data_IF_240348810109
#
_entry.id   IF_240348810109
#
_cell.length_a   1.000
_cell.length_b   1.000
_cell.length_c   1.000
_cell.angle_alpha   90.00
_cell.angle_beta   90.00
_cell.angle_gamma   90.00
#
_symmetry.space_group_name_H-M   'P 1'
#
loop_
_entity.id
_entity.type
_entity.pdbx_description
1 polymer ?
#
# COMPACT_ATOMS: atom_id res chain seq x y z
N UNK A 1 71.66 -60.40 4.12
CA UNK A 1 71.35 -59.74 5.51
C UNK A 1 69.71 -60.01 5.27
N UNK A 2 68.83 -60.34 5.33
CA UNK A 2 67.40 -60.60 5.67
C UNK A 2 66.68 -59.04 6.03
N UNK A 3 66.39 -58.08 5.01
CA UNK A 3 65.60 -56.86 5.75
C UNK A 3 64.69 -56.84 6.41
N UNK A 4 63.73 -57.72 6.40
CA UNK A 4 62.57 -58.44 7.17
C UNK A 4 62.93 -59.57 8.05
N UNK A 5 62.73 -59.68 9.09
CA UNK A 5 62.66 -61.10 9.77
C UNK A 5 61.32 -62.36 9.98
N UNK A 6 61.25 -62.79 10.19
CA UNK A 6 60.33 -64.14 10.11
C UNK A 6 59.56 -63.95 11.44
N UNK A 7 59.54 -62.37 11.84
CA UNK A 7 58.33 -62.16 12.87
C UNK A 7 57.89 -61.24 11.83
N UNK A 8 57.88 -60.46 11.00
CA UNK A 8 57.40 -59.08 9.88
C UNK A 8 58.05 -58.19 10.66
N UNK A 9 59.44 -58.15 11.40
CA UNK A 9 59.68 -56.40 11.73
C UNK A 9 61.02 -56.36 10.45
N UNK A 10 60.89 -54.75 10.23
CA UNK A 10 62.07 -53.89 9.18
C UNK A 10 63.56 -53.60 10.54
N UNK A 11 64.41 -54.67 10.13
CA UNK A 11 65.83 -54.34 10.64
C UNK A 11 65.43 -54.60 12.46
N UNK A 12 64.70 -55.20 13.05
CA UNK A 12 64.43 -56.17 14.12
C UNK A 12 63.84 -55.17 15.46
N UNK A 13 63.61 -53.80 14.77
CA UNK A 13 62.82 -52.92 15.52
C UNK A 13 61.63 -52.64 15.42
N UNK A 14 60.91 -52.20 14.22
CA UNK A 14 59.80 -52.00 13.69
C UNK A 14 58.87 -52.76 13.00
N UNK A 15 57.62 -53.03 13.47
CA UNK A 15 56.29 -53.71 12.66
C UNK A 15 56.03 -53.14 11.71
N UNK A 16 56.19 -54.13 10.41
CA UNK A 16 56.43 -53.77 8.80
C UNK A 16 54.74 -53.26 9.04
N UNK A 17 53.47 -53.52 9.65
CA UNK A 17 52.16 -53.05 9.44
C UNK A 17 52.19 -51.23 10.40
N UNK A 18 53.25 -51.45 11.56
CA UNK A 18 53.22 -49.88 11.61
C UNK A 18 53.60 -49.10 11.05
N UNK A 19 54.97 -49.43 10.08
CA UNK A 19 55.23 -48.36 9.35
C UNK A 19 54.28 -48.22 7.88
N UNK A 20 53.67 -49.19 7.63
CA UNK A 20 52.77 -49.32 6.38
C UNK A 20 51.45 -47.94 6.65
N UNK A 21 51.00 -48.31 8.28
CA UNK A 21 50.31 -47.88 8.45
C UNK A 21 50.61 -46.49 8.52
N UNK A 22 51.70 -46.58 9.23
CA UNK A 22 52.53 -44.40 9.29
C UNK A 22 52.53 -44.09 7.76
N UNK A 23 52.64 -44.90 6.54
CA UNK A 23 52.84 -44.39 5.39
C UNK A 23 51.67 -44.11 4.58
N UNK A 24 50.48 -44.97 5.12
CA UNK A 24 49.14 -44.51 4.59
C UNK A 24 48.69 -43.17 5.12
N UNK A 25 48.94 -42.73 6.54
CA UNK A 25 48.56 -41.69 7.18
C UNK A 25 49.23 -40.61 7.16
N UNK A 26 50.20 -40.55 6.46
CA UNK A 26 51.28 -39.55 5.83
C UNK A 26 50.68 -39.13 4.30
N UNK A 27 50.02 -39.83 3.67
CA UNK A 27 49.69 -40.06 2.64
C UNK A 27 47.71 -38.94 2.49
N UNK A 28 47.55 -39.75 3.55
CA UNK A 28 46.03 -39.04 3.96
C UNK A 28 46.11 -37.82 4.18
N UNK A 29 46.90 -36.88 4.56
CA UNK A 29 47.40 -35.69 5.09
C UNK A 29 46.86 -34.91 3.68
N UNK A 30 48.19 -34.95 3.20
CA UNK A 30 47.85 -34.20 1.63
C UNK A 30 46.94 -34.34 1.13
N UNK A 31 46.27 -35.35 0.78
CA UNK A 31 45.42 -35.81 -0.04
C UNK A 31 43.81 -35.00 0.92
N UNK A 32 43.35 -35.09 2.24
CA UNK A 32 42.85 -34.12 3.11
C UNK A 32 42.43 -33.10 2.92
N UNK A 33 44.18 -32.16 2.81
CA UNK A 33 44.25 -30.89 2.30
C UNK A 33 43.81 -30.47 1.30
N UNK A 34 44.53 -31.78 0.07
CA UNK A 34 43.81 -31.17 -0.78
C UNK A 34 42.27 -30.65 -1.50
N UNK A 35 41.91 -31.72 -0.81
CA UNK A 35 40.15 -31.64 -0.39
C UNK A 35 40.10 -30.67 -0.02
N UNK A 36 40.13 -30.37 1.21
CA UNK A 36 39.75 -29.11 1.82
C UNK A 36 39.94 -27.90 0.86
N UNK A 37 41.20 -27.62 0.25
CA UNK A 37 41.45 -26.15 -0.58
C UNK A 37 40.43 -26.34 -1.84
N UNK A 38 39.76 -27.69 -2.81
CA UNK A 38 39.49 -27.55 -3.40
C UNK A 38 37.55 -27.61 -3.44
N UNK A 39 36.97 -27.65 -2.27
CA UNK A 39 35.79 -27.90 -1.47
C UNK A 39 35.52 -27.14 -0.83
N UNK A 40 36.58 -25.91 -0.29
CA UNK A 40 36.46 -24.41 0.69
C UNK A 40 35.32 -23.58 -0.15
N UNK A 41 34.71 -23.34 0.67
CA UNK A 41 33.50 -22.12 0.21
C UNK A 41 34.37 -21.08 -0.10
N UNK A 42 34.48 -20.32 -1.22
CA UNK A 42 34.72 -19.07 -1.49
C UNK A 42 34.06 -17.94 -1.12
N UNK A 43 35.02 -17.19 -0.43
CA UNK A 43 34.64 -16.11 0.86
C UNK A 43 33.18 -15.18 0.10
N UNK A 44 32.14 -14.76 0.02
CA UNK A 44 31.35 -13.90 -0.99
C UNK A 44 31.91 -12.98 -0.99
N UNK A 45 32.04 -12.08 -1.98
CA UNK A 45 32.36 -10.68 -2.51
C UNK A 45 30.74 -10.33 -3.18
N UNK A 46 30.53 -9.12 -2.75
CA UNK A 46 29.93 -8.20 -3.25
C UNK A 46 30.08 -7.19 -3.99
N UNK A 47 29.67 -6.90 -5.59
CA UNK A 47 29.84 -6.42 -6.26
C UNK A 47 29.24 -4.85 -6.49
N UNK A 48 28.19 -5.23 -7.18
CA UNK A 48 26.70 -4.36 -7.09
C UNK A 48 25.39 -4.67 -6.30
N UNK A 49 24.54 -3.64 -5.76
CA UNK A 49 23.78 -3.57 -5.27
C UNK A 49 22.93 -2.81 -6.31
N UNK A 50 21.59 -3.60 -6.81
CA UNK A 50 20.95 -2.11 -7.21
C UNK A 50 19.11 -2.71 -7.00
N UNK A 51 17.96 -1.54 -7.08
CA UNK A 51 17.19 -1.86 -6.88
C UNK A 51 16.41 -3.15 -8.16
N UNK A 52 15.51 -3.63 -7.62
CA UNK A 52 14.74 -4.53 -8.45
C UNK A 52 12.97 -4.80 -8.15
N UNK A 53 12.55 -5.06 -9.38
CA UNK A 53 11.09 -4.82 -8.95
C UNK A 53 10.85 -5.91 -8.69
N UNK A 54 9.92 -5.87 -7.57
CA UNK A 54 8.92 -7.02 -6.46
C UNK A 54 8.05 -7.15 -8.08
N UNK A 55 7.63 -8.86 -7.96
CA UNK A 55 7.13 -9.94 -8.93
C UNK A 55 5.71 -10.02 -8.25
N UNK A 56 4.98 -10.32 -8.80
CA UNK A 56 3.66 -10.48 -8.43
C UNK A 56 3.59 -12.08 -7.15
N UNK A 57 4.36 -12.77 -7.64
CA UNK A 57 4.68 -14.24 -6.65
C UNK A 57 4.98 -13.63 -5.21
N UNK A 58 6.32 -12.58 -5.32
CA UNK A 58 6.71 -11.97 -4.06
C UNK A 58 5.86 -11.49 -3.21
N UNK A 59 4.55 -10.16 -4.32
CA UNK A 59 3.27 -9.41 -3.29
C UNK A 59 2.52 -10.34 -2.85
N UNK A 60 2.81 -11.90 -3.24
CA UNK A 60 1.51 -12.95 -2.75
C UNK A 60 2.21 -13.15 -1.31
N UNK A 61 3.25 -13.23 -1.16
CA UNK A 61 4.08 -13.97 0.08
C UNK A 61 4.18 -13.22 1.21
N UNK A 62 4.49 -11.43 0.72
CA UNK A 62 4.35 -10.42 1.66
C UNK A 62 2.60 -10.28 2.09
N UNK A 63 2.80 -10.89 3.42
CA UNK A 63 1.88 -11.32 3.47
C UNK A 63 1.28 -10.01 4.82
N UNK A 64 1.15 -9.54 4.88
CA UNK A 64 0.74 -8.23 5.63
C UNK A 64 1.50 -6.62 5.11
N UNK A 65 1.91 -7.09 3.84
CA UNK A 65 2.68 -5.36 3.48
C UNK A 65 3.82 -5.35 4.01
N UNK A 66 4.58 -6.21 4.37
CA UNK A 66 6.31 -5.88 4.62
C UNK A 66 6.93 -6.11 4.10
N UNK A 67 7.08 -6.42 3.03
CA UNK A 67 7.79 -6.08 1.83
C UNK A 67 8.07 -5.10 1.19
N UNK A 68 8.86 -4.21 1.47
CA UNK A 68 9.28 -2.37 1.24
C UNK A 68 9.75 -2.48 -0.04
N UNK A 69 10.93 -3.44 -0.52
CA UNK A 69 11.48 -3.54 -1.77
C UNK A 69 12.20 -4.34 -2.01
N UNK A 70 12.96 -4.69 -3.05
CA UNK A 70 13.80 -5.66 -3.71
C UNK A 70 14.94 -5.10 -3.89
N UNK A 71 16.23 -5.99 -3.73
CA UNK A 71 17.66 -5.78 -4.37
C UNK A 71 18.28 -6.79 -5.16
N UNK A 72 18.52 -6.85 -5.93
CA UNK A 72 19.27 -8.00 -6.93
C UNK A 72 20.78 -7.18 -6.38
N UNK A 73 21.39 -8.61 -5.76
CA UNK A 73 22.80 -8.49 -5.45
C UNK A 73 23.62 -9.48 -6.90
N UNK A 74 25.53 -8.91 -7.17
CA UNK A 74 25.69 -9.34 -7.82
C UNK A 74 27.09 -9.22 -7.42
N UNK A 75 27.65 -10.41 -7.45
CA UNK A 75 29.65 -10.37 -6.81
C UNK A 75 29.78 -12.31 -7.06
N UNK A 76 30.21 -13.08 -6.26
CA UNK A 76 30.50 -14.18 -6.59
C UNK A 76 31.13 -14.96 -4.86
N UNK A 77 30.95 -16.35 -4.90
CA UNK A 77 30.94 -17.14 -3.34
C UNK A 77 29.39 -16.99 -3.23
N UNK A 78 28.34 -16.31 -3.32
CA UNK A 78 26.75 -16.59 -2.86
C UNK A 78 26.65 -18.18 -2.09
N UNK A 79 26.31 -17.99 -1.49
CA UNK A 79 25.78 -20.09 -1.15
C UNK A 79 24.06 -19.86 -0.83
N UNK A 80 23.31 -20.93 -0.69
CA UNK A 80 21.44 -20.86 -0.48
C UNK A 80 21.60 -20.44 0.83
N UNK A 81 22.65 -20.30 1.69
CA UNK A 81 22.47 -20.40 3.21
C UNK A 81 22.72 -18.99 4.18
N UNK A 82 23.37 -18.30 3.17
CA UNK A 82 23.48 -16.79 3.49
C UNK A 82 22.29 -15.73 4.31
N UNK A 83 22.14 -14.94 4.83
CA UNK A 83 21.51 -14.43 5.18
C UNK A 83 21.68 -12.57 5.01
N UNK A 84 20.72 -11.94 4.42
CA UNK A 84 21.09 -10.50 4.88
C UNK A 84 20.87 -9.54 5.66
N UNK A 85 21.54 -8.39 5.79
CA UNK A 85 21.04 -7.79 7.19
C UNK A 85 21.30 -6.18 6.39
N UNK A 86 20.33 -5.44 6.76
CA UNK A 86 20.11 -3.97 6.10
C UNK A 86 20.30 -2.81 7.64
N UNK A 87 21.56 -2.59 7.48
CA UNK A 87 21.83 -1.65 8.71
C UNK A 87 21.65 -2.21 9.98
N UNK A 88 20.80 -2.65 11.01
CA UNK A 88 20.63 -3.31 11.88
C UNK A 88 18.95 -4.15 12.06
N UNK A 89 18.37 -4.11 10.32
CA UNK A 89 17.17 -4.79 10.62
C UNK A 89 17.77 -5.69 9.83
N UNK A 90 17.25 -7.31 10.11
CA UNK A 90 17.40 -8.64 9.38
C UNK A 90 16.57 -8.15 8.29
N UNK A 91 16.90 -8.72 6.80
CA UNK A 91 16.42 -8.82 5.49
C UNK A 91 15.17 -9.75 5.60
N UNK A 92 13.78 -10.04 4.83
CA UNK A 92 13.08 -10.83 5.02
C UNK A 92 13.48 -12.02 4.64
N UNK A 93 14.34 -11.80 3.33
CA UNK A 93 15.31 -13.23 2.59
C UNK A 93 16.08 -12.86 1.75
N UNK A 94 17.26 -13.62 1.91
CA UNK A 94 18.09 -13.95 0.23
C UNK A 94 17.46 -14.95 -0.32
N UNK A 95 17.13 -14.56 -1.59
CA UNK A 95 16.74 -15.16 -2.63
C UNK A 95 18.15 -15.95 -3.58
N UNK A 96 18.50 -16.79 -3.49
CA UNK A 96 19.56 -17.37 -4.27
C UNK A 96 19.27 -17.90 -5.51
N UNK A 97 19.96 -17.29 -6.30
CA UNK A 97 19.33 -17.58 -7.78
C UNK A 97 20.82 -18.66 -8.27
N UNK A 98 22.00 -18.04 -7.93
CA UNK A 98 23.26 -18.84 -8.41
C UNK A 98 24.90 -18.32 -7.54
N UNK A 99 25.62 -18.69 -7.55
CA UNK A 99 26.83 -18.42 -6.84
C UNK A 99 27.21 -16.41 -7.25
N UNK A 100 26.71 -16.12 -8.12
CA UNK A 100 27.08 -15.19 -8.32
C UNK A 100 25.96 -14.02 -8.60
N UNK A 101 24.96 -14.18 -8.32
CA UNK A 101 23.47 -13.83 -7.90
C UNK A 101 22.40 -13.93 -6.71
N UNK A 102 21.69 -13.19 -6.05
CA UNK A 102 20.55 -13.34 -5.38
C UNK A 102 20.00 -11.77 -5.19
N UNK A 103 18.71 -12.09 -4.97
CA UNK A 103 17.54 -10.93 -4.59
C UNK A 103 17.78 -10.96 -2.61
N UNK A 104 17.80 -8.96 -2.34
CA UNK A 104 17.16 -9.11 -1.10
C UNK A 104 16.06 -8.84 -0.27
N UNK A 105 15.09 -9.37 0.06
CA UNK A 105 14.02 -8.85 0.37
C UNK A 105 13.73 -7.68 1.38
N UNK A 106 13.46 -6.16 1.57
CA UNK A 106 13.53 -6.03 2.12
C UNK A 106 12.48 -5.75 3.08
N UNK A 107 12.40 -5.99 4.78
CA UNK A 107 11.21 -5.51 5.42
C UNK A 107 10.92 -4.14 5.89
N UNK A 108 10.48 -4.21 6.72
CA UNK A 108 10.25 -2.78 7.57
C UNK A 108 11.42 -2.39 8.08
N UNK A 109 11.65 -1.34 7.12
CA UNK A 109 13.10 -0.42 7.53
C UNK A 109 12.59 0.63 7.61
N UNK A 110 12.99 2.03 8.18
CA UNK A 110 13.43 3.44 8.03
C UNK A 110 13.41 3.98 6.26
N UNK A 111 12.91 5.19 5.71
CA UNK A 111 13.41 5.50 4.97
C UNK A 111 15.18 5.97 5.20
N UNK A 112 15.98 5.79 4.38
CA UNK A 112 17.87 5.94 4.68
C UNK A 112 18.83 5.53 3.91
N UNK A 113 19.79 5.36 4.15
CA UNK A 113 21.08 5.06 3.52
C UNK A 113 21.33 3.86 4.54
N UNK A 114 21.85 2.61 3.94
CA UNK A 114 21.90 1.58 4.82
C UNK A 114 23.09 1.18 4.21
N UNK A 115 23.92 0.44 4.60
CA UNK A 115 24.93 -1.03 4.50
C UNK A 115 24.17 -2.00 4.08
N UNK A 116 24.75 -2.73 3.30
CA UNK A 116 24.47 -4.49 3.22
C UNK A 116 25.36 -5.56 3.49
N UNK A 117 24.43 -6.24 4.60
CA UNK A 117 25.84 -7.08 5.11
C UNK A 117 25.50 -8.40 4.79
N UNK A 118 26.03 -9.32 4.22
CA UNK A 118 26.11 -11.19 4.13
C UNK A 118 26.46 -12.16 5.35
N UNK A 119 25.70 -12.49 5.87
CA UNK A 119 26.12 -13.05 6.97
C UNK A 119 25.96 -14.64 6.94
N UNK A 120 26.94 -15.60 6.99
CA UNK A 120 26.98 -16.95 7.56
C UNK A 120 26.07 -17.10 8.83
N UNK A 121 25.07 -17.90 9.10
CA UNK A 121 24.68 -18.19 10.74
C UNK A 121 24.44 -16.57 11.09
N UNK A 122 25.74 -16.27 12.20
CA UNK A 122 26.06 -15.30 13.03
C UNK A 122 27.14 -14.57 12.60
N UNK A 123 27.78 -14.51 11.38
CA UNK A 123 29.31 -14.42 11.19
C UNK A 123 29.09 -13.81 10.21
N UNK A 124 29.52 -11.94 10.13
CA UNK A 124 29.79 -11.39 9.00
C UNK A 124 31.08 -11.70 7.60
N UNK A 125 30.54 -12.06 6.93
CA UNK A 125 31.25 -12.90 5.55
C UNK A 125 31.08 -11.80 4.24
N UNK A 126 30.60 -10.62 4.23
CA UNK A 126 30.75 -9.57 3.25
C UNK A 126 30.31 -8.13 3.42
N UNK A 127 30.43 -6.91 3.46
CA UNK A 127 29.86 -6.03 3.52
C UNK A 127 29.75 -5.19 2.48
N UNK A 128 28.49 -5.01 1.98
CA UNK A 128 28.60 -3.30 1.29
C UNK A 128 28.19 -1.89 1.48
N UNK A 129 29.03 -1.34 2.18
CA UNK A 129 28.78 0.61 2.94
C UNK A 129 27.53 1.07 2.00
N UNK A 130 26.92 1.62 2.76
CA UNK A 130 25.59 2.36 2.10
C UNK A 130 25.36 2.23 0.49
N UNK A 131 25.17 0.65 0.44
CA UNK A 131 25.05 0.14 -1.05
C UNK A 131 23.31 0.28 -1.00
N UNK A 132 22.31 0.37 -0.02
CA UNK A 132 21.06 0.31 0.17
C UNK A 132 20.47 1.39 0.57
N UNK A 133 19.33 2.08 -0.88
CA UNK A 133 19.07 3.42 -0.53
C UNK A 133 17.38 2.90 -0.11
N UNK A 134 16.33 2.87 0.69
CA UNK A 134 15.28 3.05 1.15
C UNK A 134 14.96 4.87 0.79
N UNK A 135 14.23 5.11 -0.08
CA UNK A 135 13.13 6.40 -0.02
C UNK A 135 11.79 6.31 0.62
N UNK A 136 11.78 7.45 1.34
CA UNK A 136 10.88 7.64 2.06
C UNK A 136 9.65 7.89 0.82
N UNK A 137 8.48 6.51 1.06
CA UNK A 137 7.34 6.47 0.51
C UNK A 137 6.87 7.98 0.05
N UNK A 138 7.13 8.53 -0.82
CA UNK A 138 7.09 9.49 -1.68
C UNK A 138 5.89 10.11 -2.17
N UNK A 139 4.63 9.12 -1.49
CA UNK A 139 3.09 9.55 -2.00
C UNK A 139 2.60 8.96 -0.70
N UNK A 140 2.33 10.08 0.28
CA UNK A 140 1.29 9.98 1.44
C UNK A 140 -0.23 9.38 0.27
N UNK A 141 -0.26 8.12 0.48
CA UNK A 141 -1.86 8.44 -0.82
C UNK A 141 -2.99 9.23 -0.05
N UNK A 142 -3.97 10.11 -0.91
CA UNK A 142 -4.73 11.40 -0.11
C UNK A 142 -5.96 10.58 -0.96
N UNK A 143 -7.00 10.50 -0.07
CA UNK A 143 -8.31 10.02 -0.40
C UNK A 143 -9.35 11.38 -0.37
N UNK A 144 -10.29 11.75 -1.08
CA UNK A 144 -11.32 12.47 -0.64
C UNK A 144 -12.13 11.97 -0.08
N UNK A 145 -12.87 12.46 1.31
CA UNK A 145 -13.94 11.88 2.01
C UNK A 145 -14.99 12.58 1.82
N UNK A 146 -16.10 12.62 1.49
CA UNK A 146 -17.95 13.50 1.36
C UNK A 146 -18.26 12.92 2.50
N UNK A 147 -18.97 13.90 3.04
CA UNK A 147 -19.86 13.56 4.30
C UNK A 147 -20.42 14.97 4.84
N UNK A 148 -20.41 14.83 6.27
CA UNK A 148 -20.58 16.14 6.70
C UNK A 148 -20.03 16.43 8.47
N UNK A 149 -19.81 17.95 8.10
CA UNK A 149 -19.47 18.55 9.35
C UNK A 149 -20.49 18.92 10.53
N UNK A 150 -20.45 17.87 11.41
CA UNK A 150 -21.47 18.32 12.47
C UNK A 150 -21.20 18.67 13.56
N UNK A 151 -22.03 19.42 14.60
CA UNK A 151 -21.53 20.04 15.71
C UNK A 151 -20.59 21.31 16.01
N UNK A 152 -20.76 21.97 14.45
CA UNK A 152 -19.97 23.56 13.90
C UNK A 152 -20.93 24.28 15.24
N UNK A 153 -20.23 25.43 15.93
CA UNK A 153 -21.09 26.54 16.60
C UNK A 153 -21.26 27.74 15.47
N UNK A 154 -22.05 28.95 15.32
CA UNK A 154 -22.06 29.83 14.83
C UNK A 154 -20.62 30.01 14.03
N UNK A 155 -19.63 30.56 15.36
CA UNK A 155 -18.87 30.98 15.03
C UNK A 155 -17.54 30.92 13.71
N UNK A 156 -17.58 29.46 14.57
CA UNK A 156 -16.78 27.55 13.86
C UNK A 156 -17.43 27.78 12.14
N UNK A 157 -19.03 27.77 11.74
CA UNK A 157 -19.35 27.55 10.70
C UNK A 157 -19.06 28.94 9.59
N UNK A 158 -18.78 30.16 10.55
CA UNK A 158 -18.75 31.35 9.43
C UNK A 158 -17.21 31.18 9.07
N UNK A 159 -16.70 30.80 10.42
CA UNK A 159 -14.67 30.65 9.94
C UNK A 159 -14.69 29.75 8.99
N UNK A 160 -14.69 28.50 8.99
CA UNK A 160 -14.39 27.27 8.24
C UNK A 160 -14.50 28.16 6.99
N UNK A 161 -13.45 28.15 5.86
CA UNK A 161 -13.43 27.87 4.61
C UNK A 161 -12.94 26.98 3.53
N UNK A 162 -13.06 26.65 2.70
CA UNK A 162 -11.61 26.03 1.93
C UNK A 162 -10.65 26.41 1.52
N UNK A 163 -10.00 24.80 1.72
CA UNK A 163 -8.15 25.36 1.84
C UNK A 163 -8.39 25.70 3.18
N UNK A 164 -8.61 25.40 4.25
CA UNK A 164 -8.05 25.39 5.73
C UNK A 164 -7.92 23.67 5.89
N UNK A 165 -7.10 23.72 6.36
CA UNK A 165 -5.94 22.43 6.66
C UNK A 165 -5.76 22.47 8.17
N UNK A 166 -5.86 21.25 8.72
CA UNK A 166 -5.46 20.65 10.32
C UNK A 166 -4.54 19.50 10.33
N UNK A 167 -4.02 19.19 11.39
CA UNK A 167 -2.97 20.29 11.78
C UNK A 167 -2.77 21.17 10.78
N UNK A 168 -2.22 22.37 12.01
CA UNK A 168 -2.08 23.72 10.85
C UNK A 168 -0.23 23.76 10.21
N UNK A 169 0.39 22.60 11.55
CA UNK A 169 2.11 22.32 11.06
C UNK A 169 2.29 21.22 10.15
N UNK A 170 1.47 20.22 10.16
CA UNK A 170 1.63 19.13 9.40
C UNK A 170 -0.29 18.62 8.81
N UNK A 171 -0.38 19.22 7.69
CA UNK A 171 -1.98 19.36 7.59
C UNK A 171 -2.61 17.45 7.35
N UNK A 172 -3.05 16.74 7.98
CA UNK A 172 -3.65 15.42 7.02
C UNK A 172 -5.04 15.62 7.10
N UNK A 173 -5.72 16.81 7.24
CA UNK A 173 -7.49 17.18 6.62
C UNK A 173 -7.12 18.36 5.93
N UNK A 174 -7.78 18.79 4.93
CA UNK A 174 -7.93 19.78 4.25
C UNK A 174 -9.20 20.27 3.59
N UNK A 175 -9.81 21.09 3.44
CA UNK A 175 -11.30 21.25 2.92
C UNK A 175 -11.39 21.49 1.49
N UNK A 176 -11.69 20.86 0.97
CA UNK A 176 -12.11 21.12 -0.63
C UNK A 176 -12.98 21.85 -0.97
N UNK A 177 -14.29 21.72 -0.94
CA UNK A 177 -15.22 22.22 -0.87
C UNK A 177 -16.33 22.15 0.61
N UNK A 178 -17.13 22.92 0.55
CA UNK A 178 -17.74 23.46 1.33
C UNK A 178 -19.56 23.41 0.76
N UNK A 179 -20.34 22.65 0.79
CA UNK A 179 -22.30 22.66 0.80
C UNK A 179 -22.46 24.19 1.83
N UNK A 180 -24.22 24.74 1.96
CA UNK A 180 -24.82 25.33 1.81
C UNK A 180 -24.89 24.58 4.21
N UNK A 181 -24.53 26.04 4.92
CA UNK A 181 -25.15 25.62 6.28
C UNK A 181 -26.32 25.66 6.47
N UNK A 182 -26.84 24.52 6.94
CA UNK A 182 -27.94 24.32 7.60
C UNK A 182 -28.25 23.93 9.27
N UNK A 183 -29.09 23.67 9.89
CA UNK A 183 -29.57 23.54 11.49
C UNK A 183 -29.17 22.56 11.47
N UNK A 184 -28.22 22.11 12.91
CA UNK A 184 -27.34 21.23 13.44
C UNK A 184 -28.50 19.95 13.72
N UNK A 185 -27.77 18.74 13.20
CA UNK A 185 -28.11 17.10 13.75
C UNK A 185 -27.34 16.46 14.15
N UNK A 186 -27.98 15.23 14.84
CA UNK A 186 -26.89 13.97 15.13
C UNK A 186 -27.48 12.80 14.31
N UNK A 187 -26.79 12.23 13.82
CA UNK A 187 -27.25 10.51 13.27
C UNK A 187 -27.14 9.81 15.06
N UNK A 188 -27.98 8.65 14.64
CA UNK A 188 -27.98 7.82 15.65
C UNK A 188 -28.13 6.50 15.15
N UNK A 189 -27.27 5.04 14.78
CA UNK A 189 -27.53 4.06 14.07
C UNK A 189 -28.33 3.50 15.17
N UNK A 190 -29.24 2.98 14.57
CA UNK A 190 -30.43 1.96 15.74
C UNK A 190 -31.11 0.74 14.67
N UNK A 191 -30.12 -0.14 15.16
CA UNK A 191 -30.69 -1.84 14.05
C UNK A 191 -30.49 -1.54 12.84
N UNK A 192 -29.04 -1.33 11.94
CA UNK A 192 -28.89 -0.98 10.83
C UNK A 192 -29.96 0.48 10.28
N UNK A 193 -30.21 0.86 10.95
CA UNK A 193 -31.05 2.05 10.40
C UNK A 193 -30.63 3.85 10.95
N UNK A 194 -30.43 4.59 10.53
CA UNK A 194 -30.01 6.06 10.45
C UNK A 194 -31.27 6.94 10.76
N UNK A 195 -31.30 7.48 12.13
CA UNK A 195 -31.75 8.19 12.57
C UNK A 195 -31.44 9.74 12.68
N UNK A 196 -32.04 11.04 12.34
CA UNK A 196 -31.50 12.20 12.12
C UNK A 196 -32.21 12.64 13.80
N UNK A 197 -31.66 13.21 14.36
CA UNK A 197 -32.32 13.92 15.68
C UNK A 197 -31.75 15.67 15.13
N UNK A 198 -33.00 16.32 15.34
CA UNK A 198 -32.37 17.75 15.38
C UNK A 198 -31.77 18.37 16.75
N UNK A 199 -30.41 19.20 16.35
CA UNK A 199 -29.71 19.58 17.29
C UNK A 199 -29.78 21.41 16.75
N UNK A 200 -30.52 21.84 17.68
CA UNK A 200 -31.08 23.29 17.26
C UNK A 200 -29.64 24.77 17.75
N UNK A 201 -28.73 24.10 18.81
CA UNK A 201 -28.18 25.19 18.85
C UNK A 201 -26.91 24.73 18.29
N UNK A 202 -26.91 23.17 17.50
CA UNK A 202 -25.40 23.86 16.21
C UNK A 202 -26.01 23.65 14.65
N UNK A 203 -24.60 23.76 14.13
CA UNK A 203 -24.77 23.59 12.88
C UNK A 203 -24.08 22.94 11.82
N UNK A 204 -24.31 22.24 10.81
CA UNK A 204 -23.66 21.22 9.86
C UNK A 204 -24.09 21.90 8.71
N UNK A 205 -23.05 21.34 8.37
CA UNK A 205 -22.70 21.64 6.32
C UNK A 205 -22.19 20.35 5.73
N UNK A 206 -22.45 19.97 4.44
CA UNK A 206 -21.98 19.00 3.62
C UNK A 206 -20.18 19.46 3.46
N UNK A 207 -19.61 18.24 3.66
CA UNK A 207 -18.11 18.89 2.79
C UNK A 207 -17.12 17.97 2.04
N UNK A 208 -16.52 18.31 1.56
CA UNK A 208 -15.50 17.36 1.14
C UNK A 208 -14.09 17.68 1.84
N UNK A 209 -13.46 16.31 2.04
CA UNK A 209 -12.10 16.85 2.67
C UNK A 209 -10.91 16.12 2.60
N UNK A 210 -9.98 16.20 1.85
CA UNK A 210 -8.74 15.80 1.19
C UNK A 210 -7.78 15.35 2.91
N UNK A 211 -7.91 14.01 2.66
CA UNK A 211 -6.98 13.38 3.43
C UNK A 211 -5.87 12.55 3.34
N UNK A 212 -4.79 13.03 4.09
CA UNK A 212 -3.44 12.38 3.89
C UNK A 212 -3.34 11.07 4.73
N UNK A 213 -3.26 10.16 4.06
CA UNK A 213 -3.00 8.71 4.61
C UNK A 213 -2.02 8.52 5.06
N UNK A 214 -1.53 8.54 6.58
CA UNK A 214 -0.52 8.12 6.77
C UNK A 214 0.05 6.66 6.64
N UNK A 215 1.25 6.72 5.99
CA UNK A 215 2.45 5.22 6.29
C UNK A 215 1.88 4.95 7.39
N UNK A 216 0.99 3.99 7.85
CA UNK A 216 1.23 3.70 9.37
C UNK A 216 0.33 2.28 8.93
N UNK A 217 1.41 0.80 9.18
CA UNK A 217 1.06 -0.20 9.50
C UNK A 217 0.22 -1.10 8.31
N UNK A 218 0.53 -1.84 7.72
CA UNK A 218 0.91 -3.06 7.13
C UNK A 218 -0.61 -4.10 7.27
N UNK A 219 -1.40 -3.46 7.95
CA UNK A 219 -2.90 -4.00 7.44
C UNK A 219 -4.04 -3.35 7.47
N UNK A 220 -3.83 -1.73 7.23
CA UNK A 220 -5.10 -0.43 7.04
C UNK A 220 -4.15 0.31 5.93
N UNK A 221 -4.71 0.55 4.71
CA UNK A 221 -3.77 1.60 3.61
C UNK A 221 -4.13 3.17 4.03
N UNK A 222 -4.45 2.94 4.93
CA UNK A 222 -5.04 4.72 5.17
C UNK A 222 -5.78 4.85 6.79
N UNK A 223 -5.06 4.61 7.69
CA UNK A 223 -5.32 4.95 9.34
C UNK A 223 -5.24 6.62 9.45
N UNK A 224 -6.45 7.08 9.80
CA UNK A 224 -6.55 8.06 9.97
C UNK A 224 -6.10 8.75 11.64
N UNK A 225 -5.15 9.59 11.60
CA UNK A 225 -4.32 9.57 12.68
C UNK A 225 -4.19 8.50 13.87
N UNK A 226 -4.87 7.89 14.86
CA UNK A 226 -4.94 7.09 15.93
C UNK A 226 -6.53 5.97 15.56
N UNK A 227 -6.82 6.04 14.18
CA UNK A 227 -8.20 5.91 13.95
C UNK A 227 -7.60 4.16 13.36
N UNK A 228 -6.98 3.15 13.70
CA UNK A 228 -7.11 2.23 12.80
C UNK A 228 -7.73 1.10 11.79
N UNK A 229 -8.75 1.54 11.66
CA UNK A 229 -9.35 0.94 11.08
C UNK A 229 -10.68 2.03 10.47
N UNK A 230 -10.56 2.22 8.80
CA UNK A 230 -11.48 3.18 8.25
C UNK A 230 -12.28 1.32 7.55
N UNK A 231 -13.28 1.81 8.79
CA UNK A 231 -15.08 0.42 8.50
C UNK A 231 -15.73 1.36 7.46
N UNK A 232 -16.29 0.19 6.75
CA UNK A 232 -17.34 0.72 5.46
C UNK A 232 -17.89 1.90 6.00
N UNK A 233 -17.94 3.18 5.12
CA UNK A 233 -19.04 4.30 5.62
C UNK A 233 -20.84 3.76 6.49
N UNK A 234 -21.20 4.44 7.19
CA UNK A 234 -20.87 5.54 7.55
C UNK A 234 -19.79 5.95 8.80
N UNK A 235 -18.85 6.73 9.06
CA UNK A 235 -17.68 6.91 9.55
C UNK A 235 -17.58 8.15 10.26
N UNK A 236 -17.53 8.14 11.60
CA UNK A 236 -17.49 9.48 12.29
C UNK A 236 -15.69 9.93 12.82
N UNK A 237 -15.65 11.03 12.01
CA UNK A 237 -14.21 10.99 12.75
C UNK A 237 -14.09 12.48 13.36
N UNK A 238 -13.40 12.48 14.44
CA UNK A 238 -12.81 13.50 15.06
C UNK A 238 -11.82 14.73 14.62
N UNK A 239 -12.14 15.62 14.31
CA UNK A 239 -11.20 17.11 13.47
C UNK A 239 -10.16 17.00 14.74
N UNK A 240 -8.92 17.60 14.50
CA UNK A 240 -8.37 18.34 15.85
C UNK A 240 -8.47 19.67 15.99
N UNK A 241 -8.47 19.61 17.39
CA UNK A 241 -8.50 21.73 17.37
C UNK A 241 -9.84 21.68 17.78
N UNK A 242 -10.60 20.95 17.50
CA UNK A 242 -12.24 21.20 17.62
C UNK A 242 -13.26 19.84 18.67
N UNK A 243 -13.11 20.31 19.52
CA UNK A 243 -13.65 19.24 20.45
C UNK A 243 -15.44 18.67 20.80
N UNK A 244 -15.83 19.27 19.48
CA UNK A 244 -17.05 19.44 19.41
C UNK A 244 -17.33 18.73 18.05
N UNK A 245 -16.45 19.20 16.84
CA UNK A 245 -16.98 19.40 15.55
C UNK A 245 -16.49 17.62 15.26
N UNK A 246 -17.30 17.30 15.05
CA UNK A 246 -17.23 15.93 13.87
C UNK A 246 -17.47 15.58 12.60
N UNK A 247 -16.62 14.80 11.91
CA UNK A 247 -16.73 14.70 10.37
C UNK A 247 -17.19 13.68 10.44
N UNK A 248 -18.99 13.15 10.21
CA UNK A 248 -19.28 11.94 9.86
C UNK A 248 -19.31 11.35 7.39
N UNK A 249 -18.48 10.77 7.71
CA UNK A 249 -18.07 10.05 6.24
C UNK A 249 -19.11 9.19 5.59
N UNK A 250 -19.66 9.81 4.61
CA UNK A 250 -20.70 8.93 3.67
C UNK A 250 -19.88 8.12 2.36
N UNK A 251 -19.19 8.58 1.95
CA UNK A 251 -17.81 8.56 0.80
C UNK A 251 -16.94 8.53 0.84
N UNK A 252 -16.24 8.00 0.16
CA UNK A 252 -14.55 7.60 -0.23
C UNK A 252 -14.47 7.94 -1.86
N UNK A 253 -13.60 8.80 -2.07
CA UNK A 253 -13.16 9.23 -3.40
C UNK A 253 -11.79 9.05 -3.57
N UNK A 254 -11.42 8.68 -4.58
CA UNK A 254 -9.86 9.13 -5.56
C UNK A 254 -9.24 10.83 -4.83
N UNK A 255 -8.42 11.19 -4.53
CA UNK A 255 -8.14 12.37 -4.74
C UNK A 255 -7.39 12.73 -6.12
N UNK A 256 -7.34 11.96 -6.97
CA UNK A 256 -7.22 12.60 -8.32
C UNK A 256 -8.21 13.12 -9.17
N UNK A 257 -7.82 13.63 -10.14
CA UNK A 257 -9.12 15.27 -10.53
C UNK A 257 -9.91 13.99 -11.53
N UNK A 258 -11.19 14.14 -11.46
CA UNK A 258 -12.45 13.69 -12.01
C UNK A 258 -12.22 13.82 -13.66
N UNK A 259 -12.03 12.41 -14.62
CA UNK A 259 -12.52 12.48 -15.52
C UNK A 259 -13.75 12.43 -16.34
N UNK A 260 -14.21 13.42 -17.12
CA UNK A 260 -15.47 14.26 -17.52
C UNK A 260 -16.24 12.78 -18.63
N UNK A 261 -17.42 12.25 -18.18
CA UNK A 261 -18.22 11.71 -19.17
C UNK A 261 -19.11 11.40 -19.59
N UNK A 262 -19.90 11.56 -20.85
CA UNK A 262 -21.30 11.52 -20.97
C UNK A 262 -22.25 9.86 -20.05
N UNK A 263 -23.04 9.94 -19.66
CA UNK A 263 -23.52 8.69 -19.17
C UNK A 263 -24.92 8.70 -19.88
N UNK A 264 -25.46 7.64 -20.29
CA UNK A 264 -27.04 7.46 -20.60
C UNK A 264 -27.58 6.30 -19.33
N UNK A 265 -28.50 6.53 -18.80
CA UNK A 265 -29.01 6.36 -17.69
C UNK A 265 -30.64 5.57 -17.76
N UNK A 266 -30.98 5.02 -17.84
CA UNK A 266 -33.00 4.53 -17.28
C UNK A 266 -33.25 4.76 -16.47
N UNK A 267 -33.72 5.61 -16.00
CA UNK A 267 -34.37 5.87 -14.60
C UNK A 267 -35.40 4.83 -14.08
N UNK A 268 -35.20 4.75 -12.49
CA UNK A 268 -36.38 4.06 -11.90
C UNK A 268 -36.64 4.77 -10.37
N UNK A 269 -37.91 4.62 -9.86
CA UNK A 269 -38.83 4.74 -10.88
C UNK A 269 -39.55 5.82 -12.33
N UNK A 270 -40.19 5.45 -13.55
CA UNK A 270 -40.49 6.49 -14.42
C UNK A 270 -41.60 7.29 -13.97
N UNK A 271 -41.38 8.51 -14.45
CA UNK A 271 -42.30 9.60 -13.94
C UNK A 271 -41.78 10.41 -12.64
N UNK A 272 -40.35 10.23 -12.40
CA UNK A 272 -39.61 11.77 -11.71
C UNK A 272 -39.85 12.83 -12.76
N UNK A 273 -39.85 13.62 -11.88
CA UNK A 273 -39.75 15.41 -12.74
C UNK A 273 -37.77 16.08 -12.98
N UNK A 274 -37.46 14.66 -13.28
CA UNK A 274 -35.92 14.94 -13.68
C UNK A 274 -35.63 15.94 -14.77
N UNK A 275 -35.28 17.11 -14.87
CA UNK A 275 -35.07 18.16 -15.81
C UNK A 275 -33.32 18.02 -15.86
N UNK A 276 -33.16 18.92 -17.22
CA UNK A 276 -31.88 19.30 -17.36
C UNK A 276 -31.61 20.88 -16.69
N UNK A 277 -30.39 20.48 -16.25
CA UNK A 277 -29.51 21.60 -15.22
C UNK A 277 -29.41 20.49 -13.70
N UNK A 278 -30.41 19.43 -13.26
CA UNK A 278 -30.86 18.92 -12.30
C UNK A 278 -29.29 18.04 -12.30
N UNK A 279 -28.78 18.60 -10.45
CA UNK A 279 -27.02 18.08 -10.29
C UNK A 279 -26.93 17.25 -9.00
N UNK A 280 -26.31 16.20 -9.40
CA UNK A 280 -26.22 15.10 -8.18
C UNK A 280 -25.85 15.94 -6.49
N UNK A 281 -25.96 15.23 -5.54
CA UNK A 281 -25.50 16.06 -4.17
C UNK A 281 -24.00 15.94 -3.84
N UNK A 282 -23.54 15.63 -5.17
CA UNK A 282 -21.90 15.99 -4.53
C UNK A 282 -21.48 17.37 -4.86
N UNK A 283 -20.10 17.46 -4.41
CA UNK A 283 -19.93 19.36 -3.70
C UNK A 283 -18.90 19.21 -5.31
N UNK A 284 -18.58 18.61 -5.48
CA UNK A 284 -17.09 18.32 -6.97
C UNK A 284 -17.81 18.52 -8.00
N UNK A 285 -16.78 18.41 -8.95
CA UNK A 285 -16.92 18.42 -10.63
C UNK A 285 -17.17 16.67 -10.62
N UNK A 286 -17.14 16.01 -10.18
CA UNK A 286 -17.38 14.47 -10.06
C UNK A 286 -19.43 14.20 -9.71
N UNK A 287 -19.94 15.59 -9.84
CA UNK A 287 -21.62 15.66 -9.51
C UNK A 287 -21.63 15.10 -11.08
N UNK A 288 -22.95 14.32 -11.39
CA UNK A 288 -23.56 14.44 -12.37
C UNK A 288 -24.46 15.72 -12.57
N UNK A 289 -24.50 15.83 -13.61
CA UNK A 289 -25.26 17.10 -14.00
C UNK A 289 -26.48 16.39 -15.23
N UNK A 290 -27.60 16.65 -15.17
CA UNK A 290 -28.87 16.03 -15.97
C UNK A 290 -28.50 17.32 -17.51
N UNK A 291 -28.29 16.60 -18.37
CA UNK A 291 -28.14 17.06 -20.05
C UNK A 291 -29.28 17.27 -20.72
N UNK A 292 -29.65 16.20 -20.94
CA UNK A 292 -30.81 15.76 -21.64
C UNK A 292 -31.83 14.67 -20.83
N UNK A 293 -33.47 14.56 -21.02
CA UNK A 293 -34.16 13.81 -21.07
C UNK A 293 -34.85 13.24 -21.55
N UNK A 294 -34.89 11.81 -22.09
CA UNK A 294 -35.72 11.23 -23.21
C UNK A 294 -36.67 10.16 -22.48
N UNK A 295 -38.00 10.60 -22.59
CA UNK A 295 -38.52 9.56 -21.79
C UNK A 295 -37.97 9.15 -19.82
N UNK A 296 -37.58 7.78 -20.47
CA UNK A 296 -36.96 7.37 -18.69
C UNK A 296 -35.33 7.78 -19.03
N UNK A 297 -34.87 7.67 -20.00
CA UNK A 297 -33.58 7.88 -19.98
C UNK A 297 -33.20 9.39 -19.94
N UNK A 298 -31.79 9.77 -19.00
CA UNK A 298 -31.96 10.74 -18.81
C UNK A 298 -30.36 10.26 -19.74
N UNK A 299 -29.91 11.67 -19.89
CA UNK A 299 -28.30 11.65 -20.34
C UNK A 299 -27.52 12.50 -19.21
N UNK A 300 -26.70 12.12 -18.87
CA UNK A 300 -25.45 13.02 -17.83
C UNK A 300 -24.35 13.31 -17.90
N UNK A 301 -24.00 14.08 -18.15
CA UNK A 301 -22.21 14.20 -17.68
C UNK A 301 -21.84 14.72 -16.68
N UNK A 302 -20.75 13.77 -16.23
CA UNK A 302 -20.24 13.38 -14.88
C UNK A 302 -19.12 13.09 -14.80
N UNK A 303 -18.18 13.61 -13.82
CA UNK A 303 -16.89 13.35 -13.18
C UNK A 303 -17.09 11.68 -12.92
N UNK A 304 -15.80 10.70 -13.68
CA UNK A 304 -15.53 9.65 -13.55
C UNK A 304 -14.23 9.32 -13.12
N UNK A 305 -13.89 8.20 -11.81
CA UNK A 305 -12.47 7.58 -11.42
C UNK A 305 -11.84 6.69 -12.53
N UNK A 306 -10.79 6.65 -12.44
CA UNK A 306 -9.71 5.45 -13.03
C UNK A 306 -9.46 4.69 -11.80
N UNK A 307 -10.02 2.83 -11.97
CA UNK A 307 -9.84 2.25 -10.95
C UNK A 307 -9.01 1.44 -12.15
N UNK A 308 -7.89 0.39 -11.14
CA UNK A 308 -7.41 -0.78 -12.04
C UNK A 308 -9.03 -2.06 -12.57
N UNK A 309 -9.81 -2.11 -12.07
CA UNK A 309 -10.47 -2.77 -12.91
C UNK A 309 -11.75 -2.42 -13.77
N UNK A 310 -11.15 -0.42 -13.96
CA UNK A 310 -11.86 0.26 -14.76
C UNK A 310 -12.65 1.77 -14.46
N UNK A 311 -13.59 1.71 -14.90
CA UNK A 311 -13.90 3.41 -14.51
C UNK A 311 -15.09 3.14 -13.27
N UNK A 312 -15.29 4.47 -12.80
CA UNK A 312 -15.85 4.60 -11.35
C UNK A 312 -16.70 5.55 -11.50
N UNK A 313 -18.62 5.85 -11.45
CA UNK A 313 -19.08 7.26 -10.66
C UNK A 313 -19.52 7.07 -9.05
N UNK A 314 -18.77 7.64 -8.08
CA UNK A 314 -19.19 6.90 -6.47
C UNK A 314 -19.29 5.97 -6.11
N UNK A 315 -17.79 5.49 -5.97
CA UNK A 315 -17.58 3.90 -6.32
C UNK A 315 -17.98 3.17 -6.82
N UNK A 316 -19.51 3.43 -7.60
CA UNK A 316 -19.84 2.46 -8.64
C UNK A 316 -19.10 2.27 -10.02
N UNK A 317 -18.97 0.87 -10.34
CA UNK A 317 -18.20 0.42 -11.67
C UNK A 317 -19.67 0.94 -12.92
N UNK A 318 -18.76 1.71 -13.59
CA UNK A 318 -19.35 1.87 -14.91
C UNK A 318 -19.27 0.79 -16.01
N UNK A 319 -20.33 0.09 -15.68
CA UNK A 319 -20.47 -0.98 -17.14
C UNK A 319 -22.10 -1.06 -17.23
N UNK A 320 -22.32 -1.30 -19.01
CA UNK A 320 -23.64 -1.72 -19.26
C UNK A 320 -24.44 -2.66 -18.40
N UNK A 321 -25.43 -1.97 -17.68
CA UNK A 321 -26.43 -2.72 -16.71
C UNK A 321 -26.44 -2.56 -15.65
N UNK A 322 -25.27 -2.04 -15.19
CA UNK A 322 -24.91 -1.32 -13.52
C UNK A 322 -25.97 -0.47 -12.86
N UNK A 323 -26.38 -0.38 -11.48
CA UNK A 323 -27.09 0.46 -11.28
C UNK A 323 -26.28 1.65 -10.74
N UNK A 324 -26.71 3.16 -10.98
CA UNK A 324 -26.18 4.28 -10.64
C UNK A 324 -27.36 4.76 -9.50
N UNK A 325 -27.03 5.32 -8.86
CA UNK A 325 -28.05 6.14 -7.65
C UNK A 325 -27.94 7.83 -8.92
N UNK A 326 -28.36 8.39 -7.99
CA UNK A 326 -28.54 9.91 -8.69
C UNK A 326 -29.45 10.67 -7.23
N UNK A 327 -28.74 11.56 -6.48
CA UNK A 327 -29.80 11.94 -5.49
C UNK A 327 -29.35 13.49 -5.88
N UNK A 328 -30.83 14.27 -5.75
CA UNK A 328 -30.93 15.73 -5.65
C UNK A 328 -31.87 15.96 -4.50
N UNK A 329 -31.58 17.28 -4.10
CA UNK A 329 -32.49 17.75 -3.03
C UNK A 329 -34.28 17.39 -3.22
N UNK A 330 -34.61 17.28 -4.36
CA UNK A 330 -35.78 16.88 -5.23
C UNK A 330 -36.51 15.38 -5.15
N UNK A 331 -35.12 14.72 -4.58
CA UNK A 331 -35.60 13.28 -5.08
C UNK A 331 -34.03 12.23 -5.38
N UNK A 332 -34.09 11.03 -4.74
CA UNK A 332 -33.63 10.12 -4.97
C UNK A 332 -34.14 9.30 -5.81
N UNK A 333 -33.23 9.26 -6.83
CA UNK A 333 -33.36 8.24 -8.37
C UNK A 333 -32.55 6.89 -8.31
N UNK A 334 -32.92 5.88 -9.04
CA UNK A 334 -31.95 5.01 -8.97
C UNK A 334 -32.20 4.54 -10.79
N UNK A 335 -31.18 4.23 -11.81
CA UNK A 335 -31.27 3.49 -13.02
C UNK A 335 -30.30 2.96 -13.22
N UNK A 336 -30.62 2.20 -14.30
CA UNK A 336 -29.68 1.52 -15.46
C UNK A 336 -28.96 1.80 -16.31
N UNK A 337 -27.55 1.85 -15.99
CA UNK A 337 -26.60 2.26 -17.07
C UNK A 337 -26.43 1.77 -18.08
N UNK A 338 -27.05 2.41 -19.00
CA UNK A 338 -27.17 1.79 -20.67
C UNK A 338 -25.71 1.90 -21.60
N UNK A 339 -25.06 2.85 -21.59
CA UNK A 339 -23.67 3.26 -22.12
C UNK A 339 -23.07 4.18 -21.91
N UNK A 340 -21.86 4.43 -21.56
CA UNK A 340 -20.98 5.90 -21.17
C UNK A 340 -19.70 5.85 -21.96
N UNK A 341 -19.31 7.25 -22.49
CA UNK A 341 -18.09 7.64 -23.16
C UNK A 341 -17.49 8.09 -22.93
N UNK A 342 -16.31 8.29 -22.55
CA UNK A 342 -15.30 9.26 -21.81
C UNK A 342 -15.37 10.60 -22.69
N UNK A 343 -15.26 11.82 -22.22
CA UNK A 343 -15.15 12.65 -23.32
C UNK A 343 -14.04 13.52 -23.66
N UNK A 344 -13.73 13.06 -25.00
CA UNK A 344 -11.84 13.93 -25.13
C UNK A 344 -11.42 14.60 -24.13
N UNK A 345 -10.28 14.43 -23.41
CA UNK A 345 -9.24 15.80 -22.87
C UNK A 345 -9.43 16.98 -23.68
N UNK A 346 -10.13 18.02 -23.84
CA UNK A 346 -9.64 19.09 -23.96
C UNK A 346 -8.38 19.60 -24.48
N UNK A 347 -7.29 19.84 -25.32
CA UNK A 347 -5.79 19.68 -25.39
C UNK A 347 -6.01 21.11 -24.71
#
# INVERSE_FOLDING_TARGET
MSVIDDQGRLAGRVNIVDVMAGVVLLLLVPLGYGTYLLFRPAAPVIESVAPSQISKEEERISVGGRLLAKFKITGSGFTPLLRARIGNADALGLVFENPNSADVLVGLVAPGVYDLVLLDGVQEVARASQAIRIQPETAAASIVAAGWLIGLDEAQAQALTVGTAWPTSSPAFQVVALGPLVPGFRQIVLAGSTVEIPSPETRARRALLKLECGAAVVLNPCALGDLPEFRAPPVAISLPGWDRLRFEIDEVLPASDAVRATLRVRMSPSGLDIRPGDRDQLLDERAAVVRAVAGDVVTLDAGVDRFHDGWRYRGQRLLPGAIMAFTTDRYDARGTLQSFNLQAAQP
#
